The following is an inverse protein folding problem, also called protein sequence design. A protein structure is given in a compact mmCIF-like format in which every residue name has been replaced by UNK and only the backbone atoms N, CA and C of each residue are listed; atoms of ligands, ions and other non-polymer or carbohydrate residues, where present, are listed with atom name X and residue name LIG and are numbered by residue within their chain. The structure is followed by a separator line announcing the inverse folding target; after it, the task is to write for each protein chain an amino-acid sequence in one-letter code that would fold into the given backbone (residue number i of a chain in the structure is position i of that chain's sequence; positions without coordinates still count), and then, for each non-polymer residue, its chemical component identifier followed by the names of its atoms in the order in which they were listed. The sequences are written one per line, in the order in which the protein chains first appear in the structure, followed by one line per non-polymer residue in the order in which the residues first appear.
data_IF_859634525903
#
_entry.id   IF_859634525903
#
_cell.length_a   1.000
_cell.length_b   1.000
_cell.length_c   1.000
_cell.angle_alpha   90.00
_cell.angle_beta   90.00
_cell.angle_gamma   90.00
#
_symmetry.space_group_name_H-M   'P 1'
#
loop_
_entity.id
_entity.type
_entity.pdbx_description
1 polymer ?
#
# COMPACT_ATOMS: atom_id res chain seq x y z
N UNK A 1 -9.87 -8.19 0.88
CA UNK A 1 -8.91 -6.87 0.50
C UNK A 1 -8.75 -6.28 2.36
N UNK A 2 -8.71 -6.67 3.58
CA UNK A 2 -8.61 -6.32 4.42
C UNK A 2 -7.10 -5.31 4.53
N UNK A 3 -5.95 -6.19 4.00
CA UNK A 3 -5.10 -6.35 4.38
C UNK A 3 -4.37 -4.79 4.03
N UNK A 4 -4.79 -4.35 3.07
CA UNK A 4 -4.82 -2.90 2.47
C UNK A 4 -5.34 -1.58 3.40
N UNK A 5 -6.62 -1.87 3.74
CA UNK A 5 -7.62 -1.42 4.45
C UNK A 5 -6.78 -1.44 5.79
N UNK A 6 -6.70 -2.02 6.60
CA UNK A 6 -6.19 -2.49 7.87
C UNK A 6 -4.74 -1.44 8.09
N UNK A 7 -3.58 -1.79 6.95
CA UNK A 7 -2.48 -0.75 6.69
C UNK A 7 -2.87 0.49 6.74
N UNK A 8 -3.79 1.14 6.30
CA UNK A 8 -4.38 2.67 5.96
C UNK A 8 -5.15 2.86 7.46
N UNK A 9 -5.63 2.18 8.45
CA UNK A 9 -6.15 2.70 9.38
C UNK A 9 -5.72 2.52 10.45
N UNK A 10 -4.66 1.43 10.78
CA UNK A 10 -3.83 1.32 12.24
C UNK A 10 -2.27 1.43 11.83
N UNK A 11 -1.71 0.51 10.54
CA UNK A 11 -0.53 0.58 10.80
C UNK A 11 0.78 1.70 10.13
N UNK A 12 -0.43 2.65 9.86
CA UNK A 12 -0.13 4.53 9.19
C UNK A 12 0.24 4.90 10.53
N UNK A 13 -0.67 4.83 11.49
CA UNK A 13 -0.01 6.07 12.66
C UNK A 13 1.22 5.89 13.45
N UNK A 14 1.60 4.36 12.99
CA UNK A 14 2.71 4.38 13.94
C UNK A 14 2.21 3.82 15.35
N UNK A 15 1.53 3.34 15.86
CA UNK A 15 0.58 2.88 17.12
C UNK A 15 0.63 1.31 16.89
N UNK A 16 1.08 0.59 16.05
CA UNK A 16 1.76 -1.00 16.05
C UNK A 16 2.92 -1.14 16.77
N UNK A 17 3.64 -0.69 16.11
CA UNK A 17 5.47 -0.86 16.78
C UNK A 17 5.38 0.03 17.42
N UNK A 18 4.81 0.25 18.50
CA UNK A 18 4.88 1.20 19.57
C UNK A 18 6.16 1.73 20.40
N UNK A 19 6.82 0.64 20.10
CA UNK A 19 8.38 0.69 20.48
C UNK A 19 9.49 0.82 19.85
N UNK A 20 9.44 -0.04 18.57
CA UNK A 20 10.62 -0.75 17.72
C UNK A 20 10.45 0.95 16.45
N UNK A 21 9.32 1.19 16.22
CA UNK A 21 8.65 2.05 15.01
C UNK A 21 9.14 1.69 13.93
N UNK A 22 9.23 0.40 13.45
CA UNK A 22 9.16 0.01 12.34
C UNK A 22 8.33 -0.28 11.29
N UNK A 23 6.94 0.58 11.31
CA UNK A 23 5.61 0.65 10.67
C UNK A 23 5.87 0.52 9.46
N UNK A 24 6.75 1.34 8.83
CA UNK A 24 7.14 1.58 7.32
C UNK A 24 7.26 0.29 6.53
N UNK A 25 7.99 -1.10 7.35
CA UNK A 25 8.84 -2.28 6.98
C UNK A 25 7.11 -3.18 6.92
N UNK A 26 6.65 -3.28 7.71
CA UNK A 26 4.89 -3.79 7.86
C UNK A 26 4.42 -3.27 7.10
N UNK A 27 3.90 -2.08 6.95
CA UNK A 27 2.99 -1.25 5.90
C UNK A 27 3.99 -1.52 4.45
N UNK A 28 5.20 -1.83 4.47
CA UNK A 28 5.91 -2.30 3.14
C UNK A 28 5.30 -3.63 2.39
N UNK A 29 5.63 -4.51 3.62
CA UNK A 29 5.11 -5.76 4.08
C UNK A 29 3.18 -6.50 3.38
N UNK A 30 3.06 -6.05 3.98
CA UNK A 30 1.22 -5.43 3.54
C UNK A 30 0.98 -5.02 1.97
N UNK A 31 1.67 -4.00 1.25
CA UNK A 31 1.68 -3.78 0.06
C UNK A 31 2.12 -4.98 -0.68
N UNK A 32 3.50 -4.98 -0.72
CA UNK A 32 3.82 -6.21 -1.35
C UNK A 32 3.07 -7.46 -1.37
N UNK A 33 2.56 -7.89 -0.25
CA UNK A 33 1.49 -9.11 0.11
C UNK A 33 0.23 -8.81 -0.95
N UNK A 34 -0.50 -7.50 -1.04
CA UNK A 34 -0.97 -7.48 -1.75
C UNK A 34 -1.31 -7.29 -3.39
N UNK A 35 -0.05 -7.00 -3.55
CA UNK A 35 0.38 -6.60 -5.01
C UNK A 35 0.38 -8.49 -5.36
N UNK A 36 0.80 -9.26 -5.05
CA UNK A 36 0.91 -10.82 -5.16
C UNK A 36 -0.28 -10.98 -5.29
N UNK A 37 -1.35 -10.77 -4.77
CA UNK A 37 -2.99 -11.02 -4.73
C UNK A 37 -3.79 -10.37 -6.15
N UNK A 38 -3.19 -9.09 -6.04
CA UNK A 38 -3.84 -8.67 -7.52
C UNK A 38 -2.97 -9.30 -8.57
N UNK A 39 -1.40 -9.62 -8.65
CA UNK A 39 -1.00 -10.15 -9.77
C UNK A 39 -1.49 -11.59 -10.05
N UNK A 40 -2.01 -12.44 -9.24
CA UNK A 40 -3.23 -13.81 -9.40
C UNK A 40 -3.96 -13.20 -10.19
N UNK A 41 -4.65 -11.86 -10.18
CA UNK A 41 -5.91 -11.71 -10.49
C UNK A 41 -5.79 -10.99 -11.73
N UNK A 42 -4.39 -10.18 -12.29
CA UNK A 42 -4.99 -9.60 -13.57
C UNK A 42 -5.30 -9.81 -14.73
N UNK A 43 -4.91 -11.44 -15.19
CA UNK A 43 -5.43 -12.11 -16.96
C UNK A 43 -7.08 -11.83 -16.73
N UNK A 44 -7.84 -12.15 -15.37
CA UNK A 44 -9.06 -11.73 -15.64
C UNK A 44 -9.72 -10.93 -15.03
N UNK A 45 -9.31 -9.73 -14.40
CA UNK A 45 -9.68 -9.16 -14.28
C UNK A 45 -9.43 -7.69 -15.87
N UNK A 46 -7.77 -8.17 -16.62
CA UNK A 46 -7.89 -7.20 -17.84
C UNK A 46 -8.46 -7.87 -18.38
N UNK A 47 -9.52 -9.06 -18.74
CA UNK A 47 -10.34 -9.57 -19.72
C UNK A 47 -11.99 -8.73 -19.42
N UNK A 48 -11.60 -8.27 -18.09
CA UNK A 48 -13.37 -7.97 -17.86
C UNK A 48 -13.40 -5.93 -17.95
N UNK A 49 -12.47 -5.52 -17.24
CA UNK A 49 -11.72 -4.24 -16.76
C UNK A 49 -10.61 -3.83 -16.84
N UNK A 50 -9.61 -3.62 -18.15
CA UNK A 50 -8.57 -3.12 -18.36
C UNK A 50 -8.30 -2.04 -17.86
N UNK A 51 -8.90 -0.95 -18.07
CA UNK A 51 -9.13 0.53 -17.01
C UNK A 51 -9.04 0.29 -15.92
N UNK A 52 -9.48 -0.16 -15.11
CA UNK A 52 -9.52 -0.96 -13.73
C UNK A 52 -8.01 -1.73 -13.50
N UNK A 53 -7.00 -2.00 -14.27
CA UNK A 53 -6.23 -3.14 -14.21
C UNK A 53 -4.65 -2.09 -14.43
N UNK A 54 -4.91 -1.12 -15.41
CA UNK A 54 -4.28 -0.14 -14.99
C UNK A 54 -3.96 0.96 -14.62
N UNK A 55 -5.25 1.16 -13.78
CA UNK A 55 -5.29 1.96 -12.82
C UNK A 55 -4.47 1.53 -11.43
N UNK A 56 -4.99 0.12 -11.16
CA UNK A 56 -4.10 -0.03 -10.14
C UNK A 56 -3.27 -0.56 -10.50
N UNK A 57 -2.34 -0.66 -11.21
CA UNK A 57 -1.17 -1.03 -11.93
C UNK A 57 -0.53 0.27 -11.39
N UNK A 58 -0.71 1.86 -11.88
CA UNK A 58 0.08 3.02 -11.54
C UNK A 58 -0.63 3.49 -9.91
N UNK A 59 -1.55 2.91 -9.57
CA UNK A 59 -1.78 3.08 -7.84
C UNK A 59 -0.34 1.97 -7.00
N UNK A 60 -0.63 0.74 -7.73
CA UNK A 60 0.69 0.15 -6.86
C UNK A 60 2.43 0.96 -6.59
N UNK A 61 2.74 0.92 -8.43
CA UNK A 61 3.78 2.27 -8.75
C UNK A 61 4.16 3.19 -8.33
N UNK A 62 2.62 4.13 -7.59
CA UNK A 62 2.93 5.45 -7.18
C UNK A 62 3.24 5.07 -5.49
N UNK A 63 2.32 3.53 -5.07
CA UNK A 63 2.70 3.46 -3.59
C UNK A 63 4.28 3.18 -3.10
N UNK A 64 4.62 2.39 -4.37
CA UNK A 64 6.01 1.80 -4.15
C UNK A 64 7.38 2.79 -4.18
N UNK A 65 7.09 3.86 -5.07
CA UNK A 65 7.93 5.20 -4.96
C UNK A 65 7.79 5.84 -4.02
N UNK A 66 6.72 5.94 -3.25
CA UNK A 66 6.37 6.77 -2.48
C UNK A 66 7.05 6.25 -0.88
N UNK A 67 6.83 4.71 -0.94
CA UNK A 67 8.06 3.80 0.12
C UNK A 67 9.13 4.06 -0.42
N UNK A 68 9.23 4.16 -1.41
CA UNK A 68 10.90 4.04 -1.55
C UNK A 68 11.72 5.06 -1.26
N UNK A 69 10.96 6.31 -1.20
CA UNK A 69 11.66 7.93 -0.75
C UNK A 69 12.33 7.84 0.59
N UNK A 70 11.69 6.96 1.59
CA UNK A 70 11.88 6.30 3.18
C UNK A 70 13.06 5.20 3.10
N UNK A 71 13.68 4.47 2.18
CA UNK A 71 14.53 3.50 2.30
C UNK A 71 16.16 4.09 3.04
N UNK A 72 15.97 2.99 3.90
CA UNK A 72 17.44 3.92 4.60
C UNK A 72 17.93 2.12 4.56
N UNK A 73 18.92 2.45 3.79
CA UNK A 73 19.93 1.24 3.88
C UNK A 73 19.03 -0.28 2.98
N UNK A 74 18.68 -1.27 3.73
CA UNK A 74 18.12 -2.50 3.50
C UNK A 74 16.48 -2.19 4.08
N UNK A 75 16.61 -1.50 4.95
CA UNK A 75 15.18 -1.28 5.79
C UNK A 75 14.44 0.23 5.12
N UNK A 76 13.67 0.55 6.35
CA UNK A 76 13.16 2.15 6.23
C UNK A 76 13.39 2.53 7.43
N UNK A 77 13.44 4.08 7.19
CA UNK A 77 13.71 5.39 8.10
C UNK A 77 12.57 4.68 9.43
N UNK A 78 12.77 5.39 10.53
CA UNK A 78 12.37 5.40 11.52
C UNK A 78 10.81 6.40 11.49
N UNK A 79 9.61 5.41 11.66
CA UNK A 79 8.04 6.16 11.59
C UNK A 79 8.69 7.81 12.25
N UNK A 80 8.98 7.92 13.22
CA UNK A 80 9.71 9.25 13.89
C UNK A 80 9.89 10.36 13.39
N UNK A 81 10.93 9.60 12.10
CA UNK A 81 11.25 10.90 11.24
C UNK A 81 10.63 11.14 10.03
N UNK A 82 9.39 10.93 10.25
CA UNK A 82 8.12 10.84 9.07
C UNK A 82 7.85 12.48 9.61
N UNK A 83 7.85 13.20 8.66
CA UNK A 83 6.73 14.46 9.14
C UNK A 83 5.47 14.21 9.06
N UNK A 84 4.31 14.95 9.80
CA UNK A 84 2.58 14.85 9.80
C UNK A 84 2.26 14.32 8.03
N UNK A 85 3.04 15.80 7.28
CA UNK A 85 2.85 15.44 5.93
C UNK A 85 3.28 14.43 5.22
N UNK A 86 4.35 13.89 5.62
CA UNK A 86 5.14 12.97 4.74
C UNK A 86 3.93 11.56 4.77
N UNK A 87 3.46 11.55 6.54
CA UNK A 87 2.55 10.40 7.28
C UNK A 87 0.89 10.94 6.28
N UNK A 88 0.89 11.81 5.92
CA UNK A 88 -0.26 12.01 5.12
C UNK A 88 0.04 11.88 3.59
N UNK A 89 0.88 11.87 2.93
CA UNK A 89 0.74 11.46 1.81
C UNK A 89 0.96 9.87 1.65
N UNK A 90 1.85 8.79 2.12
CA UNK A 90 1.60 7.54 2.60
C UNK A 90 -0.09 7.20 2.45
N UNK A 91 -0.28 7.83 3.38
CA UNK A 91 -1.88 7.49 4.01
C UNK A 91 -3.13 7.44 2.59
N UNK A 92 -2.77 8.55 2.09
CA UNK A 92 -3.53 8.97 0.98
C UNK A 92 -3.35 8.05 -0.07
N UNK A 93 -2.01 7.82 -0.55
CA UNK A 93 -1.71 6.77 -1.41
C UNK A 93 -2.36 5.46 -1.33
N UNK A 94 -2.43 5.02 -0.08
CA UNK A 94 -2.16 3.29 0.25
C UNK A 94 -4.13 3.49 0.48
N UNK A 95 -4.89 4.54 0.74
CA UNK A 95 -6.70 4.52 0.56
C UNK A 95 -6.80 4.74 -0.70
N UNK A 96 -5.53 5.24 -1.52
CA UNK A 96 -6.20 5.01 -3.02
C UNK A 96 -6.43 3.92 -3.80
N UNK A 97 -5.08 3.03 -3.51
CA UNK A 97 -5.08 1.89 -3.66
C UNK A 97 -6.13 0.66 -3.16
N UNK A 98 -6.43 0.91 -1.79
CA UNK A 98 -7.45 0.27 -1.22
C UNK A 98 -8.64 0.18 -1.86
N UNK A 99 -9.05 1.49 -2.33
CA UNK A 99 -9.98 2.26 -2.83
C UNK A 99 -10.65 1.08 -4.38
N UNK A 100 -8.97 1.26 -4.87
CA UNK A 100 -8.90 0.90 -6.24
C UNK A 100 -9.45 -1.04 -6.53
N UNK A 101 -8.51 -1.44 -5.31
CA UNK A 101 -8.15 -3.06 -5.01
C UNK A 101 -9.73 -3.58 -4.29
N UNK A 102 -10.71 -2.74 -3.83
CA UNK A 102 -12.00 -3.05 -3.73
C UNK A 102 -12.77 -3.09 -4.80
N UNK A 103 -12.38 -2.32 -5.60
CA UNK A 103 -13.48 -2.78 -6.93
C UNK A 103 -13.16 -4.61 -7.83
N UNK A 104 -12.38 -4.78 -7.12
CA UNK A 104 -11.66 -6.33 -8.37
C UNK A 104 -12.51 -7.27 -7.21
N UNK A 105 -13.40 -6.87 -6.37
CA UNK A 105 -13.85 -7.63 -5.77
C UNK A 105 -15.67 -7.97 -6.37
N UNK A 106 -15.67 -7.22 -7.36
CA UNK A 106 -16.79 -6.93 -8.40
C UNK A 106 -16.69 -7.70 -9.52
N UNK A 107 -15.66 -8.62 -9.44
CA UNK A 107 -15.41 -9.03 -10.81
C UNK A 107 -15.54 -11.11 -10.53
N UNK A 108 -15.81 -11.35 -9.29
CA UNK A 108 -16.38 -12.53 -8.39
C UNK A 108 -17.62 -12.46 -8.44
#
# INVERSE_FOLDING_TARGET
MELLNEAATTKITGEEEAYSHTDLVDLNANVEGSKVVYQAIVPALTAQDKKLADDIDAAFNKMEDTLAAYREGDSFVNYKKLSKKQIREISNELSHLSELMAKTGKIF
#
